data_IF_715436920607
#
_entry.id   IF_715436920607
#
_cell.length_a   1.000
_cell.length_b   1.000
_cell.length_c   1.000
_cell.angle_alpha   90.00
_cell.angle_beta   90.00
_cell.angle_gamma   90.00
#
_symmetry.space_group_name_H-M   'P 1'
#
loop_
_entity.id
_entity.type
_entity.pdbx_description
1 polymer ?
#
# COMPACT_ATOMS: atom_id res chain seq x y z
N UNK A 1 8.52 -17.43 9.90
CA UNK A 1 8.71 -16.54 8.63
C UNK A 1 8.24 -16.54 7.11
N UNK A 2 7.56 -15.60 6.77
CA UNK A 2 7.33 -16.32 5.41
C UNK A 2 8.07 -16.00 4.24
N UNK A 3 8.23 -16.65 3.22
CA UNK A 3 9.09 -17.45 2.32
C UNK A 3 8.95 -16.83 0.84
N UNK A 4 9.21 -16.33 -0.12
CA UNK A 4 8.69 -16.48 -1.77
C UNK A 4 8.26 -17.83 -2.38
N UNK A 5 8.57 -18.78 -1.89
CA UNK A 5 8.16 -20.27 -2.28
C UNK A 5 6.59 -20.02 -1.64
N UNK A 6 5.83 -19.53 -0.29
CA UNK A 6 4.66 -20.00 -0.35
C UNK A 6 3.99 -18.53 -0.69
N UNK A 7 4.76 -17.37 -1.11
CA UNK A 7 3.80 -16.32 -2.29
C UNK A 7 3.36 -17.20 -3.65
N UNK A 8 4.51 -17.89 -4.10
CA UNK A 8 4.06 -18.36 -5.21
C UNK A 8 3.50 -19.50 -5.47
N UNK A 9 3.23 -20.31 -4.25
CA UNK A 9 2.54 -21.58 -4.35
C UNK A 9 1.13 -20.99 -3.75
N UNK A 10 0.83 -19.64 -3.34
CA UNK A 10 -0.30 -19.17 -3.11
C UNK A 10 -1.07 -18.53 -4.41
N UNK A 11 -0.28 -17.86 -5.50
CA UNK A 11 -0.52 -17.12 -6.32
C UNK A 11 -0.65 -18.34 -7.57
N UNK A 12 0.06 -19.48 -7.42
CA UNK A 12 0.24 -20.65 -8.42
C UNK A 12 -1.98 -20.97 -8.06
N UNK A 13 -2.14 -20.67 -7.13
CA UNK A 13 -3.81 -21.70 -6.17
C UNK A 13 -4.44 -20.81 -7.46
N UNK A 14 -4.67 -19.58 -7.47
CA UNK A 14 -5.28 -18.78 -8.15
C UNK A 14 -4.81 -18.60 -9.58
N UNK A 15 -4.32 -19.31 -10.25
CA UNK A 15 -3.59 -18.99 -11.39
C UNK A 15 -3.00 -18.00 -11.69
N UNK A 16 -2.47 -17.31 -10.99
CA UNK A 16 -1.28 -16.03 -10.89
C UNK A 16 -0.04 -16.50 -11.33
N UNK A 17 0.11 -16.55 -12.88
CA UNK A 17 1.48 -17.33 -13.34
C UNK A 17 2.83 -16.28 -13.10
N UNK A 18 3.86 -16.67 -12.39
CA UNK A 18 5.04 -15.04 -12.17
C UNK A 18 6.26 -15.77 -12.98
N UNK A 19 7.21 -15.10 -13.10
CA UNK A 19 8.81 -15.54 -13.26
C UNK A 19 9.36 -15.25 -11.64
N UNK A 20 10.05 -16.21 -11.18
CA UNK A 20 10.98 -16.73 -10.38
C UNK A 20 12.61 -15.96 -10.19
N UNK A 21 12.30 -15.09 -9.75
CA UNK A 21 13.96 -14.18 -9.27
C UNK A 21 14.39 -14.50 -7.68
N UNK A 22 15.39 -14.24 -7.72
CA UNK A 22 16.09 -14.67 -6.77
C UNK A 22 15.49 -14.43 -5.56
N UNK A 23 15.05 -12.99 -5.09
CA UNK A 23 15.06 -12.05 -4.06
C UNK A 23 12.95 -11.98 -4.48
N UNK A 24 12.70 -12.12 -5.13
CA UNK A 24 11.42 -11.44 -6.10
C UNK A 24 10.64 -12.18 -6.82
N UNK A 25 9.46 -11.88 -7.14
CA UNK A 25 8.81 -12.57 -8.49
C UNK A 25 7.94 -11.64 -9.38
N UNK A 26 7.91 -12.26 -10.45
CA UNK A 26 7.31 -10.98 -11.04
C UNK A 26 6.24 -11.41 -11.84
N UNK A 27 5.34 -10.53 -11.88
CA UNK A 27 3.73 -11.27 -12.61
C UNK A 27 3.45 -9.91 -13.71
N UNK A 28 3.94 -10.45 -15.08
CA UNK A 28 4.15 -9.59 -16.00
C UNK A 28 2.32 -9.38 -16.70
N UNK A 29 1.90 -8.30 -16.86
CA UNK A 29 0.63 -8.08 -17.39
C UNK A 29 0.87 -7.40 -18.94
N UNK A 30 -0.38 -6.75 -20.01
CA UNK A 30 -0.39 -6.23 -20.75
C UNK A 30 0.15 -4.42 -20.52
N UNK A 31 -0.41 -3.99 -19.52
CA UNK A 31 -0.76 -2.54 -19.25
C UNK A 31 0.29 -2.34 -17.82
N UNK A 32 1.35 -3.54 -16.76
CA UNK A 32 1.47 -3.35 -15.54
C UNK A 32 2.12 -4.34 -15.47
N UNK A 33 3.15 -4.61 -14.54
CA UNK A 33 4.05 -5.49 -14.04
C UNK A 33 3.82 -5.50 -12.50
N UNK A 34 3.73 -6.53 -12.01
CA UNK A 34 3.79 -6.68 -10.35
C UNK A 34 4.67 -7.28 -10.41
N UNK A 35 5.12 -6.57 -9.26
CA UNK A 35 6.57 -7.57 -8.46
C UNK A 35 6.68 -7.71 -6.36
N UNK A 36 6.68 -8.68 -6.38
CA UNK A 36 6.35 -9.36 -5.16
C UNK A 36 7.63 -8.89 -4.41
N UNK A 37 7.87 -9.04 -3.36
CA UNK A 37 8.99 -9.31 -2.77
C UNK A 37 8.93 -9.00 -1.21
N UNK A 38 9.79 -9.64 -0.61
CA UNK A 38 9.99 -9.14 1.26
C UNK A 38 10.71 -8.45 1.76
N UNK A 39 10.40 -7.08 2.17
CA UNK A 39 10.69 -5.89 2.80
C UNK A 39 11.47 -6.71 4.36
N UNK A 40 13.08 -6.45 4.44
CA UNK A 40 13.20 -7.01 6.04
C UNK A 40 13.10 -5.97 7.40
N UNK A 41 13.20 -4.65 6.00
CA UNK A 41 13.66 -3.31 6.96
C UNK A 41 12.23 -3.25 8.39
N UNK A 42 12.66 -3.06 8.90
CA UNK A 42 11.88 -2.66 10.58
C UNK A 42 10.37 -1.77 9.99
N UNK A 43 9.43 -2.22 9.99
CA UNK A 43 8.06 -3.13 10.20
C UNK A 43 8.67 -4.11 8.86
N UNK A 44 9.15 -5.39 9.09
CA UNK A 44 9.00 -5.88 7.61
C UNK A 44 7.69 -6.46 6.97
N UNK A 45 7.83 -6.36 5.70
CA UNK A 45 6.29 -6.40 4.96
C UNK A 45 6.60 -7.65 4.02
N UNK A 46 5.53 -8.09 3.47
CA UNK A 46 5.66 -8.44 1.94
C UNK A 46 4.42 -7.35 1.18
N UNK A 47 5.24 -7.10 0.43
CA UNK A 47 4.96 -6.13 -1.07
C UNK A 47 4.73 -6.57 -2.12
N UNK A 48 3.39 -6.07 -2.62
CA UNK A 48 3.43 -5.94 -4.09
C UNK A 48 3.69 -4.80 -4.68
N UNK A 49 4.41 -4.18 -5.67
CA UNK A 49 4.55 -3.51 -6.07
C UNK A 49 4.13 -3.46 -7.53
N UNK A 50 3.60 -2.60 -8.22
CA UNK A 50 3.17 -2.35 -9.71
C UNK A 50 3.26 -1.17 -10.23
N UNK A 51 3.75 -1.11 -11.52
CA UNK A 51 4.54 -0.44 -11.95
C UNK A 51 3.75 -0.90 -13.14
N UNK A 52 2.83 0.66 -13.96
CA UNK A 52 2.48 0.94 -15.51
C UNK A 52 3.23 0.82 -16.10
N UNK A 53 3.34 0.08 -17.66
CA UNK A 53 4.49 0.10 -18.63
C UNK A 53 4.05 1.45 -19.25
N UNK A 54 3.44 1.97 -19.48
CA UNK A 54 3.22 3.66 -20.21
C UNK A 54 3.42 4.42 -19.14
N UNK A 55 3.93 5.65 -19.91
CA UNK A 55 4.54 7.05 -18.93
C UNK A 55 3.85 8.16 -19.67
N UNK A 56 3.63 8.80 -19.04
CA UNK A 56 3.29 10.13 -19.29
C UNK A 56 3.57 11.45 -19.21
N UNK A 57 3.14 12.76 -19.57
CA UNK A 57 4.26 13.66 -19.71
C UNK A 57 4.28 14.60 -18.74
N UNK A 58 4.76 15.50 -17.88
CA UNK A 58 4.77 16.15 -16.92
C UNK A 58 3.78 17.32 -16.60
N UNK A 59 3.28 17.70 -18.31
CA UNK A 59 2.30 18.61 -18.30
C UNK A 59 0.77 18.19 -17.51
N UNK A 60 0.77 16.92 -17.31
CA UNK A 60 -0.33 15.83 -17.09
C UNK A 60 -0.22 15.84 -15.63
N UNK A 61 0.74 16.50 -14.89
CA UNK A 61 0.84 16.02 -13.33
C UNK A 61 -0.58 17.10 -12.69
N UNK A 62 -1.05 17.54 -12.93
CA UNK A 62 -2.46 18.16 -12.27
C UNK A 62 -3.64 17.30 -12.44
N UNK A 63 -4.02 16.54 -13.87
CA UNK A 63 -5.14 15.74 -13.89
C UNK A 63 -4.43 14.78 -12.62
N UNK A 64 -2.92 13.91 -12.86
CA UNK A 64 -2.85 12.80 -12.58
C UNK A 64 -2.67 12.87 -10.70
N UNK A 65 -2.59 13.82 -10.45
CA UNK A 65 -2.68 14.28 -8.77
C UNK A 65 -4.21 14.28 -8.34
N UNK A 66 -5.05 14.71 -9.36
CA UNK A 66 -6.33 14.75 -8.88
C UNK A 66 -7.09 13.18 -9.13
N UNK A 67 -6.79 12.20 -9.96
CA UNK A 67 -6.86 10.86 -10.27
C UNK A 67 -6.44 10.06 -9.03
N UNK A 68 -5.06 10.33 -9.02
CA UNK A 68 -4.85 9.16 -7.84
C UNK A 68 -5.17 10.07 -6.33
N UNK A 69 -5.30 11.36 -6.03
CA UNK A 69 -6.12 11.84 -4.81
C UNK A 69 -7.21 11.14 -4.65
N UNK A 70 -8.24 10.93 -6.04
CA UNK A 70 -9.73 10.42 -6.13
C UNK A 70 -9.59 9.19 -6.09
N UNK A 71 -8.67 8.36 -6.26
CA UNK A 71 -8.20 7.01 -6.21
C UNK A 71 -8.45 6.77 -4.40
N UNK A 72 -7.09 6.97 -4.14
CA UNK A 72 -6.29 6.93 -2.68
C UNK A 72 -7.66 7.30 -1.70
N UNK A 73 -8.53 8.50 -1.92
CA UNK A 73 -9.31 8.97 -0.76
C UNK A 73 -10.55 7.61 -0.53
N UNK A 74 -10.94 7.28 -2.38
CA UNK A 74 -12.20 6.18 -2.30
C UNK A 74 -11.89 5.00 -2.19
N UNK A 75 -10.61 4.68 -2.05
CA UNK A 75 -10.20 2.92 -1.49
C UNK A 75 -8.99 2.53 -1.00
N UNK A 76 -9.72 1.59 -0.05
CA UNK A 76 -8.74 1.34 0.66
C UNK A 76 -7.03 0.72 0.23
N UNK A 77 -6.75 0.22 -0.81
CA UNK A 77 -6.09 0.15 -1.70
C UNK A 77 -6.12 -0.52 -2.84
N UNK A 78 -4.60 -0.98 -4.05
CA UNK A 78 -4.17 -0.19 -3.74
C UNK A 78 -3.27 1.41 -3.54
N UNK A 79 -2.71 1.67 -2.74
CA UNK A 79 -1.90 2.96 -2.94
C UNK A 79 -1.63 3.22 -4.18
N UNK A 80 -1.93 4.21 -4.67
CA UNK A 80 -1.33 4.92 -6.10
C UNK A 80 -0.67 6.10 -5.95
N UNK A 81 0.88 6.22 -6.41
CA UNK A 81 1.58 7.14 -6.22
C UNK A 81 2.76 7.09 -7.84
N UNK A 82 2.82 8.82 -8.10
CA UNK A 82 3.21 8.60 -9.46
C UNK A 82 5.42 8.62 -8.87
N UNK A 83 5.80 8.61 -9.88
CA UNK A 83 7.29 8.68 -9.69
C UNK A 83 7.92 9.44 -10.91
N UNK A 84 8.36 10.81 -10.86
CA UNK A 84 8.52 11.33 -11.77
C UNK A 84 10.46 10.86 -12.15
N UNK A 85 10.24 10.34 -13.56
CA UNK A 85 11.84 9.63 -14.36
C UNK A 85 12.45 10.80 -14.78
N UNK A 86 13.39 10.31 -15.48
CA UNK A 86 14.35 10.72 -16.37
C UNK A 86 13.63 11.51 -17.60
N UNK A 87 14.01 12.42 -18.51
CA UNK A 87 13.81 12.83 -19.29
C UNK A 87 12.04 13.76 -19.17
N UNK A 88 11.53 13.95 -18.15
CA UNK A 88 10.38 14.85 -17.56
C UNK A 88 8.76 13.39 -18.03
N UNK A 89 8.95 12.25 -17.82
CA UNK A 89 8.57 11.02 -17.42
C UNK A 89 7.73 11.02 -16.81
N UNK A 90 6.21 10.82 -16.62
CA UNK A 90 5.73 10.12 -15.62
C UNK A 90 5.45 9.23 -15.36
N UNK A 91 5.82 8.18 -14.40
CA UNK A 91 5.16 6.73 -14.43
C UNK A 91 4.67 6.50 -13.19
N UNK A 92 3.17 5.60 -12.89
CA UNK A 92 2.45 5.33 -11.87
C UNK A 92 2.93 3.96 -11.41
N UNK A 93 2.85 4.03 -10.10
CA UNK A 93 2.92 3.09 -9.43
C UNK A 93 1.59 2.62 -8.21
N UNK A 94 1.14 1.50 -7.84
CA UNK A 94 0.44 1.08 -7.20
C UNK A 94 0.80 0.39 -6.13
N UNK A 95 0.75 0.20 -5.15
CA UNK A 95 1.68 -0.77 -4.09
C UNK A 95 0.43 -1.55 -3.21
N UNK A 96 0.41 -2.69 -2.77
CA UNK A 96 0.17 -3.21 -1.77
C UNK A 96 0.31 -4.16 -0.54
N UNK A 97 0.58 -3.83 0.56
CA UNK A 97 1.89 -4.49 1.60
C UNK A 97 0.94 -4.88 2.73
N UNK A 98 1.49 -6.41 3.36
CA UNK A 98 1.27 -7.12 4.49
C UNK A 98 2.50 -6.84 5.27
N UNK A 99 2.29 -6.11 6.76
CA UNK A 99 3.17 -6.93 8.07
C UNK A 99 3.51 -8.03 8.49
N UNK A 100 4.27 -8.74 8.11
CA UNK A 100 4.71 -10.23 8.65
C UNK A 100 5.42 -10.18 9.47
N UNK A 101 5.79 -9.43 11.01
CA UNK A 101 6.98 -9.17 11.87
C UNK A 101 6.01 -10.37 12.89
N UNK A 102 4.87 -10.17 12.95
CA UNK A 102 3.84 -11.14 14.07
C UNK A 102 3.71 -12.36 13.40
N UNK A 103 4.10 -13.20 12.19
CA UNK A 103 3.88 -13.83 11.25
C UNK A 103 2.71 -14.25 11.04
N UNK A 104 2.33 -14.73 9.71
CA UNK A 104 1.02 -15.25 9.06
C UNK A 104 0.77 -16.47 8.79
N UNK A 105 -0.62 -17.01 9.13
CA UNK A 105 -0.89 -18.30 8.62
C UNK A 105 -0.68 -17.97 6.78
N UNK A 106 -0.90 -19.66 6.23
CA UNK A 106 -1.13 -19.77 4.99
C UNK A 106 -2.52 -19.45 4.13
N UNK A 107 -3.73 -19.55 5.08
CA UNK A 107 -5.31 -18.32 4.53
C UNK A 107 -4.73 -16.90 4.04
N UNK A 108 -4.03 -16.68 5.72
CA UNK A 108 -3.82 -14.84 5.53
C UNK A 108 -3.19 -14.65 4.12
N UNK A 109 -2.09 -15.31 3.60
CA UNK A 109 -1.23 -14.79 2.78
C UNK A 109 -2.30 -15.15 1.46
N UNK A 110 -2.92 -16.56 1.54
CA UNK A 110 -3.59 -16.22 0.49
C UNK A 110 -4.42 -15.32 0.00
N UNK A 111 -5.02 -15.63 1.21
CA UNK A 111 -6.55 -13.87 1.15
C UNK A 111 -5.56 -12.66 0.13
N UNK A 112 -4.40 -12.18 1.27
CA UNK A 112 -3.38 -11.01 0.97
C UNK A 112 -3.25 -11.27 -0.68
N UNK A 113 -2.80 -12.41 -1.53
CA UNK A 113 -2.12 -12.22 -2.65
C UNK A 113 -3.34 -12.36 -3.49
N UNK A 114 -4.62 -12.72 -3.21
CA UNK A 114 -5.69 -12.73 -4.06
C UNK A 114 -6.05 -11.13 -4.50
N UNK A 115 -6.38 -10.92 -2.97
CA UNK A 115 -6.56 -9.47 -2.70
C UNK A 115 -5.77 -8.27 -3.63
N UNK A 116 -4.76 -8.82 -3.63
CA UNK A 116 -3.77 -7.46 -3.71
C UNK A 116 -3.75 -7.47 -5.82
N UNK A 117 -3.55 -8.67 -5.77
CA UNK A 117 -3.83 -8.90 -7.40
C UNK A 117 -5.11 -8.41 -8.09
N UNK A 118 -5.94 -8.80 -7.32
CA UNK A 118 -7.74 -8.12 -7.91
C UNK A 118 -7.41 -6.79 -7.70
N UNK A 119 -7.41 -6.08 -6.68
CA UNK A 119 -7.36 -4.66 -6.53
C UNK A 119 -6.27 -4.03 -7.19
N UNK A 120 -5.38 -4.25 -7.90
CA UNK A 120 -4.46 -3.78 -8.62
C UNK A 120 -5.08 -3.53 -10.35
N UNK A 121 -5.63 -4.87 -10.56
CA UNK A 121 -6.01 -4.88 -12.02
C UNK A 121 -7.02 -3.82 -11.59
N UNK A 122 -8.12 -3.64 -11.01
CA UNK A 122 -9.00 -2.83 -10.68
C UNK A 122 -8.86 -1.11 -10.47
N UNK A 123 -7.43 -1.21 -9.59
CA UNK A 123 -6.39 0.30 -10.06
C UNK A 123 -6.46 0.39 -11.57
N UNK A 124 -5.55 -0.13 -12.60
CA UNK A 124 -4.66 -0.31 -13.43
C UNK A 124 -6.03 0.30 -14.15
N UNK A 125 -7.29 -0.67 -14.76
CA UNK A 125 -8.47 -0.51 -15.19
C UNK A 125 -8.96 0.77 -14.87
N UNK A 126 -8.95 1.38 -14.05
CA UNK A 126 -9.49 2.48 -13.94
C UNK A 126 -8.38 4.02 -14.08
N UNK A 127 -7.36 3.39 -13.65
CA UNK A 127 -6.47 4.79 -14.25
C UNK A 127 -6.36 4.88 -15.86
N UNK A 128 -6.37 3.46 -16.21
CA UNK A 128 -6.85 3.70 -18.02
C UNK A 128 -7.84 4.22 -18.50
N UNK A 129 -8.82 3.96 -17.53
CA UNK A 129 -10.32 4.86 -17.96
C UNK A 129 -10.36 6.40 -18.00
N UNK A 130 -9.65 6.54 -16.96
CA UNK A 130 -9.35 8.01 -16.94
C UNK A 130 -8.35 8.98 -17.20
N UNK A 131 -7.79 7.54 -17.71
CA UNK A 131 -6.29 8.79 -18.37
C UNK A 131 -5.89 7.47 -19.34
N UNK A 132 -6.61 7.18 -20.26
CA UNK A 132 -6.21 6.60 -21.87
C UNK A 132 -4.63 6.62 -22.70
N UNK A 133 -4.29 7.51 -22.34
CA UNK A 133 -2.78 7.57 -22.66
C UNK A 133 -2.16 6.85 -22.15
N UNK A 134 -2.70 6.24 -20.60
CA UNK A 134 -1.78 4.99 -20.19
C UNK A 134 -1.97 3.63 -20.81
N UNK A 135 -2.93 3.37 -21.36
CA UNK A 135 -2.94 2.20 -22.07
C UNK A 135 -2.27 1.74 -23.39
N UNK A 136 -1.47 0.64 -23.15
CA UNK A 136 -0.86 -0.01 -24.07
C UNK A 136 -0.77 -0.38 -24.77
N UNK A 137 -0.24 0.27 -26.53
CA UNK A 137 -0.92 -0.24 -27.48
C UNK A 137 -1.14 -1.61 -27.73
N UNK A 138 -2.10 -2.45 -28.22
CA UNK A 138 -2.83 -3.69 -28.68
C UNK A 138 -2.14 -4.01 -29.85
N UNK A 139 -1.49 -4.90 -29.98
CA UNK A 139 -0.97 -5.86 -30.67
C UNK A 139 -2.30 -6.50 -31.67
N UNK A 140 -1.79 -6.37 -33.19
CA UNK A 140 -3.15 -7.05 -33.79
C UNK A 140 -4.04 -8.35 -33.31
N UNK A 141 -2.82 -8.99 -32.93
CA UNK A 141 -3.11 -10.42 -32.29
C UNK A 141 -3.89 -10.58 -30.86
N UNK A 142 -3.63 -9.88 -29.88
CA UNK A 142 -4.25 -9.62 -29.29
C UNK A 142 -5.63 -9.20 -28.82
N UNK A 143 -5.24 -7.85 -29.88
CA UNK A 143 -6.94 -7.58 -30.18
C UNK A 143 -7.78 -8.80 -30.57
N UNK A 144 -7.36 -9.61 -31.28
CA UNK A 144 -8.27 -10.71 -31.86
C UNK A 144 -8.42 -12.11 -30.80
N UNK A 145 -7.58 -12.29 -29.73
CA UNK A 145 -7.83 -12.95 -28.78
C UNK A 145 -8.79 -12.29 -27.96
N UNK A 146 -8.45 -11.25 -27.34
CA UNK A 146 -9.87 -10.60 -26.69
C UNK A 146 -11.16 -10.31 -27.07
N UNK A 147 -11.20 -9.81 -28.52
CA UNK A 147 -12.63 -10.58 -28.83
C UNK A 147 -13.36 -12.04 -28.97
N UNK A 148 -12.50 -12.32 -28.59
CA UNK A 148 -12.66 -14.44 -28.70
C UNK A 148 -13.08 -13.97 -27.12
N UNK A 149 -12.39 -13.93 -26.27
CA UNK A 149 -12.63 -14.31 -25.00
C UNK A 149 -13.48 -13.56 -24.22
N UNK A 150 -14.42 -12.36 -24.84
CA UNK A 150 -15.25 -11.22 -24.36
C UNK A 150 -16.54 -11.72 -25.06
N UNK A 151 -16.87 -13.08 -25.96
CA UNK A 151 -18.00 -13.52 -26.34
C UNK A 151 -17.91 -14.45 -25.59
N UNK A 152 -17.16 -15.58 -24.76
CA UNK A 152 -16.97 -16.68 -24.15
C UNK A 152 -17.15 -15.91 -22.42
N UNK A 153 -17.04 -14.89 -22.39
CA UNK A 153 -16.63 -14.11 -20.41
C UNK A 153 -18.66 -14.20 -20.17
N UNK A 154 -19.74 -13.86 -20.90
CA UNK A 154 -20.52 -14.32 -20.48
C UNK A 154 -21.58 -14.85 -19.37
N UNK A 155 -20.91 -16.30 -19.09
CA UNK A 155 -21.02 -17.59 -18.30
C UNK A 155 -19.90 -18.21 -17.39
N UNK A 156 -18.90 -17.64 -17.38
CA UNK A 156 -18.16 -18.50 -16.11
C UNK A 156 -17.22 -17.57 -15.26
N UNK A 157 -16.26 -18.32 -13.93
CA UNK A 157 -15.43 -17.55 -13.56
C UNK A 157 -14.60 -16.95 -14.27
N UNK A 158 -13.96 -15.68 -13.28
CA UNK A 158 -13.29 -14.61 -13.87
C UNK A 158 -12.17 -14.75 -15.65
N UNK A 159 -11.58 -14.15 -15.88
CA UNK A 159 -10.97 -14.83 -16.98
C UNK A 159 -9.66 -14.71 -16.83
N UNK A 160 -8.78 -16.29 -16.72
CA UNK A 160 -7.62 -16.44 -16.31
C UNK A 160 -6.95 -15.97 -17.21
N UNK A 161 -7.03 -14.92 -18.50
CA UNK A 161 -6.32 -15.11 -19.51
C UNK A 161 -5.58 -13.63 -20.14
N UNK A 162 -4.86 -13.36 -18.79
CA UNK A 162 -4.28 -11.42 -19.54
C UNK A 162 -3.02 -11.73 -19.22
N UNK A 163 -2.09 -13.18 -19.23
CA UNK A 163 -0.93 -13.14 -19.26
C UNK A 163 -0.22 -13.30 -20.73
N UNK A 164 0.76 -12.41 -21.42
CA UNK A 164 1.49 -11.89 -22.22
C UNK A 164 2.01 -13.41 -22.68
N UNK A 165 2.35 -13.65 -23.67
CA UNK A 165 2.72 -15.15 -24.59
C UNK A 165 4.12 -15.46 -24.13
N UNK A 166 4.55 -16.28 -23.83
CA UNK A 166 6.17 -16.32 -22.93
C UNK A 166 6.88 -15.72 -24.13
N UNK A 167 6.61 -15.55 -25.18
CA UNK A 167 7.39 -15.67 -26.69
C UNK A 167 7.88 -13.97 -26.62
N UNK A 168 6.65 -13.04 -26.12
CA UNK A 168 6.85 -11.58 -25.72
C UNK A 168 7.45 -11.18 -24.59
N UNK A 169 8.10 -12.06 -23.61
CA UNK A 169 8.60 -11.87 -22.16
C UNK A 169 10.04 -11.74 -22.45
N UNK A 170 10.71 -12.43 -23.74
CA UNK A 170 11.97 -12.27 -23.65
C UNK A 170 12.90 -11.05 -23.49
N UNK A 171 11.95 -10.26 -24.30
CA UNK A 171 12.58 -8.75 -24.53
C UNK A 171 11.97 -7.88 -23.23
N UNK A 172 11.31 -8.32 -22.25
CA UNK A 172 10.56 -7.65 -21.08
C UNK A 172 11.48 -7.94 -19.74
N UNK A 173 12.12 -8.99 -20.13
CA UNK A 173 13.06 -9.60 -18.85
C UNK A 173 14.32 -9.16 -18.98
N UNK A 174 14.27 -8.57 -20.27
CA UNK A 174 15.82 -7.93 -20.28
C UNK A 174 15.96 -6.46 -19.84
N UNK A 175 14.51 -5.83 -20.00
CA UNK A 175 14.24 -4.42 -19.47
C UNK A 175 13.79 -4.58 -18.00
N UNK A 176 13.31 -5.81 -17.58
CA UNK A 176 13.70 -5.89 -15.95
C UNK A 176 14.72 -5.84 -15.36
N UNK A 177 15.68 -6.35 -16.14
CA UNK A 177 17.35 -6.64 -15.55
C UNK A 177 18.08 -4.92 -15.68
N UNK A 178 17.36 -4.28 -16.63
CA UNK A 178 17.77 -2.84 -16.85
C UNK A 178 17.06 -1.85 -15.56
N UNK A 179 15.73 -2.57 -15.10
CA UNK A 179 15.36 -1.61 -13.95
C UNK A 179 16.03 -1.84 -12.73
N UNK A 180 16.51 -3.43 -12.72
CA UNK A 180 17.06 -3.96 -11.36
C UNK A 180 18.49 -2.94 -11.46
N UNK A 181 19.32 -2.59 -12.41
CA UNK A 181 20.09 -2.05 -12.48
C UNK A 181 20.27 -0.42 -12.17
N UNK A 182 19.12 -0.11 -12.10
CA UNK A 182 18.47 1.64 -11.69
C UNK A 182 18.22 2.04 -10.60
N UNK A 183 17.18 0.98 -10.00
CA UNK A 183 17.15 0.68 -8.44
C UNK A 183 18.03 0.70 -7.35
N UNK A 184 19.06 -0.09 -7.96
CA UNK A 184 20.50 -0.40 -7.42
C UNK A 184 21.44 0.62 -7.12
N UNK A 185 21.27 1.71 -7.79
CA UNK A 185 22.24 2.71 -7.92
C UNK A 185 21.57 3.82 -7.01
N UNK A 186 20.90 4.46 -7.14
CA UNK A 186 19.90 5.93 -6.59
C UNK A 186 19.18 5.70 -5.30
N UNK A 187 19.15 4.68 -4.57
CA UNK A 187 18.54 4.08 -3.37
C UNK A 187 19.26 3.90 -2.43
N UNK A 188 20.56 4.37 -2.00
CA UNK A 188 21.35 4.38 -0.64
C UNK A 188 22.28 5.52 -0.37
N UNK A 189 21.32 6.74 -0.16
CA UNK A 189 22.11 7.65 1.37
C UNK A 189 21.97 6.52 2.20
N UNK A 190 23.30 6.48 2.91
CA UNK A 190 23.05 5.97 4.28
C UNK A 190 22.82 6.93 4.94
N UNK A 191 21.51 7.47 5.55
CA UNK A 191 20.77 8.21 6.70
C UNK A 191 22.03 7.88 7.75
N UNK A 192 22.42 8.56 8.45
CA UNK A 192 23.24 8.76 9.56
C UNK A 192 22.95 7.78 11.01
N UNK A 193 23.57 6.72 11.29
CA UNK A 193 23.44 5.85 12.31
C UNK A 193 23.19 5.92 13.58
N UNK A 194 23.47 7.49 13.74
CA UNK A 194 23.50 7.91 15.07
C UNK A 194 22.15 9.20 15.30
N UNK A 195 21.09 9.30 14.66
CA UNK A 195 20.24 10.00 14.97
C UNK A 195 19.15 9.25 15.84
N UNK A 196 19.12 8.76 17.11
CA UNK A 196 18.36 8.26 18.34
C UNK A 196 16.66 9.16 18.04
N UNK A 197 16.29 8.64 17.53
CA UNK A 197 14.58 8.51 17.64
C UNK A 197 13.70 8.35 18.59
N UNK A 198 14.40 9.06 19.29
CA UNK A 198 13.20 8.87 20.65
C UNK A 198 11.54 9.32 20.74
N UNK A 199 10.99 8.28 20.04
CA UNK A 199 9.85 8.01 20.32
C UNK A 199 9.39 7.80 21.76
N UNK A 200 8.57 8.01 22.30
CA UNK A 200 8.35 7.73 23.80
C UNK A 200 6.79 6.37 23.96
N UNK A 201 6.46 6.31 23.12
CA UNK A 201 6.27 4.48 22.54
C UNK A 201 7.28 4.09 23.15
N UNK A 202 7.75 3.24 24.34
CA UNK A 202 9.06 2.50 24.81
C UNK A 202 9.31 1.86 23.41
N UNK A 203 10.37 1.90 22.85
CA UNK A 203 10.85 1.05 21.64
C UNK A 203 11.40 -0.17 21.77
N UNK A 204 11.67 -0.29 23.60
CA UNK A 204 12.05 -1.79 24.10
C UNK A 204 11.00 -2.72 23.83
N UNK A 205 10.48 -2.73 23.22
CA UNK A 205 9.75 -4.15 22.37
C UNK A 205 10.64 -4.71 21.48
N UNK A 206 11.80 -5.45 22.10
CA UNK A 206 12.52 -6.53 21.48
C UNK A 206 11.63 -7.58 20.74
N UNK A 207 11.04 -6.76 19.34
CA UNK A 207 10.49 -7.66 18.41
C UNK A 207 11.44 -9.32 17.92
N UNK A 208 12.07 -9.84 18.43
CA UNK A 208 13.09 -11.25 18.15
C UNK A 208 11.49 -12.07 18.02
N UNK A 209 11.50 -13.00 17.49
CA UNK A 209 10.55 -13.46 17.00
C UNK A 209 10.62 -14.66 18.36
N UNK A 210 9.49 -14.58 19.07
CA UNK A 210 9.31 -15.83 19.79
C UNK A 210 9.84 -17.12 19.04
N UNK A 211 10.35 -18.18 19.56
CA UNK A 211 11.00 -19.66 19.19
C UNK A 211 9.81 -20.47 20.16
N UNK A 212 8.62 -20.45 18.93
CA UNK A 212 8.00 -21.74 19.72
C UNK A 212 6.58 -21.58 19.17
N UNK A 213 5.76 -21.71 17.90
CA UNK A 213 4.94 -21.79 17.80
C UNK A 213 3.70 -23.09 18.37
N UNK A 214 3.08 -22.57 19.58
CA UNK A 214 1.88 -22.74 20.37
C UNK A 214 0.55 -21.22 19.90
N UNK A 215 0.83 -21.11 18.64
CA UNK A 215 0.12 -19.68 18.57
C UNK A 215 -1.15 -19.89 18.54
N UNK A 216 -1.86 -19.64 19.15
CA UNK A 216 -3.34 -18.90 19.48
C UNK A 216 -3.94 -19.08 17.69
N UNK A 217 -4.58 -19.40 17.65
CA UNK A 217 -5.51 -19.82 16.43
C UNK A 217 -5.79 -17.96 15.95
N UNK A 218 -5.79 -17.56 14.61
CA UNK A 218 -6.22 -16.10 14.22
C UNK A 218 -7.72 -16.22 14.86
N UNK A 219 -8.43 -15.35 15.16
CA UNK A 219 -9.83 -14.78 15.51
C UNK A 219 -10.43 -13.96 14.79
N UNK A 220 -11.73 -13.82 14.76
CA UNK A 220 -12.22 -12.44 14.29
C UNK A 220 -12.07 -11.30 14.30
N UNK A 221 -11.19 -10.53 14.13
CA UNK A 221 -11.56 -8.92 14.47
C UNK A 221 -12.51 -8.12 14.71
N UNK A 222 -12.43 -7.67 16.15
CA UNK A 222 -13.79 -6.79 16.44
C UNK A 222 -13.25 -5.83 17.02
N UNK A 223 -14.11 -4.47 16.88
CA UNK A 223 -13.53 -3.17 17.44
C UNK A 223 -13.60 -3.51 19.29
N UNK A 224 -13.86 -4.38 19.95
CA UNK A 224 -14.03 -4.69 21.11
C UNK A 224 -13.05 -4.67 21.54
N UNK A 225 -11.91 -5.95 20.22
CA UNK A 225 -10.80 -6.34 20.23
C UNK A 225 -9.81 -5.09 20.04
N UNK A 226 -9.96 -4.31 19.20
CA UNK A 226 -9.88 -3.13 18.77
C UNK A 226 -9.22 -2.35 19.98
N UNK A 227 -10.41 -2.08 20.97
CA UNK A 227 -10.21 -0.86 21.98
C UNK A 227 -9.18 -1.51 23.07
N UNK A 228 -9.11 -3.09 23.55
CA UNK A 228 -8.81 -3.77 24.35
C UNK A 228 -7.02 -3.48 23.90
N UNK A 229 -6.44 -4.02 22.52
CA UNK A 229 -5.56 -3.79 22.62
C UNK A 229 -5.19 -2.75 21.91
N UNK A 230 -5.82 -1.28 22.17
CA UNK A 230 -5.41 0.29 22.30
C UNK A 230 -4.88 0.34 23.99
N UNK A 231 -6.00 -0.09 24.69
CA UNK A 231 -5.71 0.07 26.08
C UNK A 231 -4.21 -0.75 26.75
N UNK A 232 -4.04 -2.00 26.05
CA UNK A 232 -2.55 -2.47 26.06
C UNK A 232 -1.07 -2.09 26.11
N UNK A 233 -2.02 -0.91 24.40
CA UNK A 233 -0.96 -0.04 23.91
C UNK A 233 -0.79 1.15 25.20
N UNK A 234 -1.36 1.30 26.23
CA UNK A 234 -1.61 2.63 27.12
C UNK A 234 -2.67 3.56 26.38
N UNK A 235 -3.55 3.47 25.43
CA UNK A 235 -4.42 4.27 24.87
C UNK A 235 -5.72 3.80 25.29
N UNK A 236 -5.92 4.40 27.06
CA UNK A 236 -7.01 3.96 28.11
C UNK A 236 -8.42 4.77 27.36
N UNK A 237 -7.99 6.04 26.69
CA UNK A 237 -9.18 6.89 26.68
C UNK A 237 -9.75 6.92 24.91
N UNK A 238 -10.73 5.77 24.81
CA UNK A 238 -11.26 5.86 23.47
C UNK A 238 -12.43 5.99 23.39
N UNK A 239 -13.31 6.66 22.33
CA UNK A 239 -14.97 7.03 22.07
C UNK A 239 -15.03 6.10 20.85
N UNK A 240 -16.67 6.90 20.64
CA UNK A 240 -17.05 5.83 19.61
C UNK A 240 -18.18 5.08 19.82
N UNK A 241 -18.77 4.13 18.58
CA UNK A 241 -20.02 3.02 18.70
C UNK A 241 -19.19 1.78 18.53
N UNK A 242 -20.31 1.13 18.01
CA UNK A 242 -20.33 0.18 17.47
C UNK A 242 -19.85 0.52 15.97
N UNK A 243 -19.47 1.09 15.38
CA UNK A 243 -19.24 1.11 14.04
C UNK A 243 -17.50 1.73 13.49
N UNK A 244 -16.88 2.55 14.98
CA UNK A 244 -15.52 3.11 14.93
C UNK A 244 -15.27 2.98 16.56
N UNK A 245 -13.68 2.88 16.13
CA UNK A 245 -13.18 3.70 18.24
C UNK A 245 -12.62 4.57 17.13
N UNK A 246 -12.05 5.38 18.20
CA UNK A 246 -11.94 6.97 18.03
C UNK A 246 -10.99 6.85 19.54
N UNK A 247 -9.45 7.62 19.17
CA UNK A 247 -8.63 8.30 20.04
C UNK A 247 -7.94 9.75 19.77
N UNK A 248 -7.69 9.97 20.26
CA UNK A 248 -6.40 10.99 20.56
C UNK A 248 -5.18 11.00 20.60
N UNK A 249 -4.36 10.71 20.12
CA UNK A 249 -3.00 10.26 19.81
C UNK A 249 -1.94 10.99 19.68
N UNK A 250 -1.02 11.74 20.69
CA UNK A 250 -0.09 12.76 20.51
C UNK A 250 -0.46 14.19 19.54
N UNK A 251 -2.01 14.81 20.05
CA UNK A 251 -3.10 15.74 19.38
C UNK A 251 -3.58 15.43 17.86
N UNK A 252 -3.27 14.26 17.01
CA UNK A 252 -3.49 13.71 16.02
C UNK A 252 -5.17 12.86 16.03
N UNK A 253 -6.76 13.20 15.44
CA UNK A 253 -7.36 12.42 15.67
C UNK A 253 -7.35 11.22 14.88
N UNK A 254 -7.20 10.18 15.36
CA UNK A 254 -7.00 8.61 15.31
C UNK A 254 -8.82 7.98 14.97
N UNK A 255 -9.19 7.15 13.70
CA UNK A 255 -9.86 6.47 13.64
C UNK A 255 -9.57 5.31 13.76
N UNK A 256 -10.45 3.92 14.33
CA UNK A 256 -10.18 2.66 13.93
C UNK A 256 -11.37 1.48 13.50
N UNK A 257 -11.57 1.26 12.03
CA UNK A 257 -12.58 0.87 11.72
C UNK A 257 -12.34 -0.70 11.25
N UNK A 258 -13.15 -1.20 10.97
CA UNK A 258 -13.82 -2.89 10.37
C UNK A 258 -14.68 -2.44 8.98
N UNK A 259 -14.24 -1.70 8.12
CA UNK A 259 -14.62 -1.24 7.23
C UNK A 259 -15.25 -2.04 5.66
N UNK A 260 -15.94 -2.31 5.25
CA UNK A 260 -16.86 -2.76 4.17
C UNK A 260 -16.38 -4.18 3.29
N UNK A 261 -16.28 -4.97 4.54
CA UNK A 261 -15.30 -6.57 4.38
C UNK A 261 -14.36 -6.38 5.46
N UNK A 262 -13.95 -7.68 5.13
CA UNK A 262 -12.99 -8.34 6.22
C UNK A 262 -11.52 -7.37 6.28
N UNK A 263 -11.72 -5.67 6.35
CA UNK A 263 -10.31 -5.06 6.29
C UNK A 263 -10.64 -4.29 7.09
N UNK A 264 -9.49 -4.25 8.56
CA UNK A 264 -8.84 -2.93 9.75
C UNK A 264 -8.25 -2.20 8.71
N UNK A 265 -8.71 -0.96 9.44
CA UNK A 265 -8.68 0.58 8.78
C UNK A 265 -8.18 1.42 10.58
N UNK A 266 -6.85 2.03 9.45
CA UNK A 266 -6.37 2.93 10.93
C UNK A 266 -6.12 4.31 9.94
N UNK A 267 -7.13 5.29 10.39
CA UNK A 267 -6.89 6.13 9.63
C UNK A 267 -6.43 7.59 10.63
N UNK A 268 -5.17 8.30 10.60
CA UNK A 268 -4.97 9.61 10.67
C UNK A 268 -5.42 11.04 10.25
N UNK A 269 -5.80 11.75 11.14
CA UNK A 269 -6.90 13.13 10.37
C UNK A 269 -5.74 14.39 10.76
N UNK A 270 -5.43 15.08 9.52
CA UNK A 270 -4.84 16.98 10.20
C UNK A 270 -5.37 18.03 9.18
N UNK A 271 -5.97 18.67 10.04
CA UNK A 271 -6.41 19.54 9.07
C UNK A 271 -5.57 21.18 8.91
N UNK A 272 -4.69 21.15 7.99
CA UNK A 272 -3.68 22.03 7.62
C UNK A 272 -4.29 23.81 7.86
N UNK A 273 -5.68 23.72 7.91
CA UNK A 273 -6.46 25.11 7.37
C UNK A 273 -5.54 26.19 6.35
N UNK A 274 -5.07 25.19 5.40
CA UNK A 274 -4.50 25.68 3.78
C UNK A 274 -5.66 25.56 2.52
N UNK A 275 -5.48 26.58 1.74
CA UNK A 275 -6.07 26.75 1.09
C UNK A 275 -6.69 26.09 -0.14
N UNK A 276 -7.53 24.98 -0.54
CA UNK A 276 -7.67 23.85 -1.50
C UNK A 276 -7.51 24.47 -2.63
N UNK A 277 -7.56 25.75 -3.58
CA UNK A 277 -7.31 25.56 -4.49
C UNK A 277 -6.03 26.27 -5.12
N UNK A 278 -5.31 26.78 -4.20
CA UNK A 278 -3.93 27.66 -4.27
C UNK A 278 -2.82 26.17 -3.66
N UNK A 279 -3.45 25.27 -2.35
CA UNK A 279 -1.93 24.23 -2.00
C UNK A 279 -2.33 22.43 -2.28
N UNK A 280 -3.65 22.85 -3.15
CA UNK A 280 -3.29 21.23 -3.49
C UNK A 280 -2.45 20.34 -4.02
N UNK A 281 -1.49 21.00 -5.06
CA UNK A 281 -0.62 20.16 -5.80
C UNK A 281 0.35 19.81 -4.83
N UNK A 282 0.76 21.42 -4.14
CA UNK A 282 1.97 20.84 -3.21
C UNK A 282 1.70 20.14 -2.14
N UNK A 283 0.48 19.69 -1.42
CA UNK A 283 0.15 19.10 -0.14
C UNK A 283 0.03 17.68 -0.91
N UNK A 284 -0.32 17.53 -2.13
CA UNK A 284 -0.59 16.18 -3.29
C UNK A 284 0.92 15.55 -3.06
N UNK A 285 1.91 16.83 -3.60
CA UNK A 285 3.17 16.08 -4.00
C UNK A 285 3.90 15.56 -2.33
N UNK A 286 3.60 16.52 -1.02
CA UNK A 286 4.38 15.89 0.12
C UNK A 286 3.44 14.25 0.36
N UNK A 287 2.18 14.28 0.17
CA UNK A 287 1.67 13.12 0.04
C UNK A 287 1.76 11.78 -0.80
N UNK A 288 2.49 12.28 -1.86
CA UNK A 288 3.37 11.44 -3.02
C UNK A 288 4.58 10.71 -2.22
N UNK A 289 5.42 11.50 -2.43
CA UNK A 289 6.58 11.70 -1.46
C UNK A 289 6.84 10.62 -0.38
N UNK A 290 5.43 11.12 0.59
CA UNK A 290 5.58 9.54 1.21
C UNK A 290 5.03 8.59 0.78
N UNK A 291 3.98 8.44 -0.11
CA UNK A 291 3.73 7.09 -0.47
C UNK A 291 4.73 6.18 -1.69
N UNK A 292 5.41 6.66 -1.86
CA UNK A 292 6.69 6.66 -2.54
C UNK A 292 7.84 5.87 -1.67
N UNK A 293 8.32 6.86 -0.24
CA UNK A 293 9.11 6.04 0.35
C UNK A 293 8.93 5.57 1.42
N UNK A 294 7.04 5.14 1.63
CA UNK A 294 7.12 4.44 2.65
C UNK A 294 6.14 3.15 2.19
N UNK A 295 6.23 1.79 3.07
CA UNK A 295 5.62 0.69 2.22
C UNK A 295 3.92 -0.09 2.79
N UNK A 296 3.87 0.71 4.15
CA UNK A 296 2.98 0.47 4.62
C UNK A 296 1.86 1.18 5.19
N UNK A 297 1.71 2.61 4.77
CA UNK A 297 1.05 3.54 5.05
C UNK A 297 0.35 4.38 3.70
N UNK A 298 -1.02 5.04 3.41
CA UNK A 298 -1.10 5.48 2.44
C UNK A 298 -1.71 6.87 3.27
N UNK A 299 -0.90 8.35 2.25
CA UNK A 299 -1.26 9.41 2.48
C UNK A 299 -2.03 10.10 1.25
N UNK A 300 -3.16 11.12 1.81
CA UNK A 300 -3.78 11.59 0.74
C UNK A 300 -4.49 13.24 1.12
N UNK A 301 -4.18 13.60 0.29
CA UNK A 301 -5.10 14.96 0.33
C UNK A 301 -6.64 15.49 -0.20
N UNK A 302 -7.54 15.59 0.19
CA UNK A 302 -8.73 16.15 -0.55
C UNK A 302 -8.99 17.35 0.04
N UNK A 303 -10.23 17.55 -0.94
CA UNK A 303 -11.20 18.92 -0.33
C UNK A 303 -12.03 18.47 0.40
N UNK A 304 -12.46 18.88 1.62
CA UNK A 304 -14.08 19.42 2.18
C UNK A 304 -14.61 20.66 2.51
N UNK A 305 -15.66 20.57 3.26
CA UNK A 305 -16.27 21.80 3.03
C UNK A 305 -15.41 22.92 3.71
N UNK A 306 -14.57 22.63 4.88
CA UNK A 306 -13.98 23.28 6.02
C UNK A 306 -12.34 23.49 5.57
N UNK A 307 -11.91 23.17 3.70
CA UNK A 307 -10.91 23.54 3.51
C UNK A 307 -10.01 21.66 2.55
N UNK A 308 -8.73 22.03 2.94
CA UNK A 308 -7.43 20.62 2.69
C UNK A 308 -7.68 19.96 3.19
N UNK A 309 -7.97 18.65 3.59
CA UNK A 309 -7.51 17.82 4.63
C UNK A 309 -6.62 16.79 4.10
N UNK A 310 -5.91 16.44 5.07
CA UNK A 310 -4.57 15.45 4.83
C UNK A 310 -5.28 14.03 5.82
N UNK A 311 -5.17 13.01 4.92
CA UNK A 311 -5.57 11.92 5.70
C UNK A 311 -4.20 10.72 5.40
N UNK A 312 -3.84 9.92 6.46
CA UNK A 312 -3.36 8.78 6.72
C UNK A 312 -3.68 7.50 6.91
N UNK A 313 -3.69 6.64 6.15
CA UNK A 313 -4.05 5.54 5.87
C UNK A 313 -3.24 3.59 6.32
N UNK A 314 -3.42 3.32 7.35
CA UNK A 314 -3.13 1.68 7.27
C UNK A 314 -4.21 0.67 7.33
N UNK A 315 -4.38 0.02 6.22
CA UNK A 315 -4.99 -1.25 6.09
C UNK A 315 -3.89 -2.48 6.05
N UNK A 316 -5.49 -3.21 6.69
CA UNK A 316 -4.92 -4.70 6.61
C UNK A 316 -5.82 -5.47 6.59
N UNK A 317 -5.74 -6.57 5.65
CA UNK A 317 -6.76 -7.94 5.58
C UNK A 317 -6.92 -8.39 6.99
N UNK A 318 -8.08 -8.56 7.30
CA UNK A 318 -9.14 -9.70 8.17
C UNK A 318 -10.00 -10.74 8.59
N UNK A 319 -10.11 -10.87 7.19
CA UNK A 319 -11.15 -12.25 6.21
C UNK A 319 -10.55 -13.94 7.25
N UNK A 320 -9.02 -13.46 7.22
CA UNK A 320 -8.60 -15.15 8.13
C UNK A 320 -8.62 -14.63 9.36
N UNK A 321 -8.76 -14.11 9.97
CA UNK A 321 -8.92 -13.49 11.46
C UNK A 321 -7.46 -13.08 11.72
N UNK A 322 -7.22 -12.17 12.73
CA UNK A 322 -5.97 -11.83 13.41
C UNK A 322 -5.55 -12.82 14.66
N UNK A 323 -4.28 -12.97 15.23
CA UNK A 323 -4.24 -13.49 16.93
C UNK A 323 -4.06 -12.36 17.23
N UNK A 324 -3.94 -12.22 18.82
CA UNK A 324 -3.88 -10.99 19.20
C UNK A 324 -2.22 -10.30 19.15
N UNK A 325 -1.27 -11.10 19.21
CA UNK A 325 -0.07 -10.30 18.99
C UNK A 325 -0.22 -9.47 17.60
N UNK A 326 -0.86 -10.63 16.07
CA UNK A 326 -1.25 -9.51 15.22
C UNK A 326 -1.63 -8.07 15.23
N UNK A 327 -3.01 -8.19 15.62
CA UNK A 327 -3.47 -7.31 15.85
C UNK A 327 -2.96 -6.21 16.88
N UNK A 328 -2.12 -6.46 18.28
CA UNK A 328 -1.37 -5.16 18.45
C UNK A 328 -0.40 -5.11 17.79
N UNK A 329 0.71 -5.75 17.19
CA UNK A 329 1.81 -5.71 16.42
C UNK A 329 0.98 -4.61 15.34
N UNK A 330 -0.11 -5.31 14.19
CA UNK A 330 -0.75 -4.21 12.83
C UNK A 330 -1.42 -2.82 13.60
N UNK A 331 -1.57 -2.52 14.74
CA UNK A 331 -2.25 -1.35 15.61
C UNK A 331 -0.87 -0.22 15.83
N UNK A 332 -0.21 -1.02 16.72
CA UNK A 332 1.59 -0.69 16.66
C UNK A 332 1.42 0.09 15.65
N UNK A 333 1.92 -0.37 15.10
CA UNK A 333 2.92 -0.05 13.55
C UNK A 333 2.08 1.18 12.53
N UNK A 334 0.24 0.86 12.76
CA UNK A 334 -0.34 1.60 11.97
C UNK A 334 -0.05 3.18 12.83
N UNK A 335 -0.17 3.01 14.18
CA UNK A 335 -0.55 4.12 14.90
C UNK A 335 1.14 5.02 14.73
N UNK A 336 2.07 4.42 14.51
CA UNK A 336 3.62 4.79 14.27
C UNK A 336 3.64 5.72 13.18
N UNK A 337 3.18 4.67 12.52
CA UNK A 337 3.58 5.26 10.62
C UNK A 337 2.59 6.32 10.15
N UNK A 338 1.43 6.31 11.00
CA UNK A 338 0.43 7.56 10.96
C UNK A 338 0.79 8.97 11.23
N UNK A 339 1.64 8.61 12.58
CA UNK A 339 2.01 9.72 13.27
C UNK A 339 3.63 10.44 12.77
N UNK A 340 4.45 9.95 11.57
CA UNK A 340 5.41 10.04 11.21
C UNK A 340 4.51 10.41 9.68
N UNK A 341 4.26 9.98 9.47
CA UNK A 341 3.97 10.80 7.83
C UNK A 341 3.31 12.13 8.50
N UNK A 342 1.94 12.11 9.62
CA UNK A 342 1.64 13.71 9.68
C UNK A 342 2.62 14.39 10.01
N UNK A 343 4.21 14.34 10.89
CA UNK A 343 4.90 14.77 11.36
C UNK A 343 5.66 15.35 10.10
N UNK A 344 6.26 14.33 9.16
CA UNK A 344 7.16 15.00 8.00
C UNK A 344 6.25 16.07 6.71
N UNK A 345 4.91 15.28 6.79
CA UNK A 345 4.28 16.18 6.01
C UNK A 345 3.93 18.00 6.50
N UNK A 346 3.42 17.67 7.85
CA UNK A 346 3.30 19.03 8.17
C UNK A 346 4.61 19.82 8.15
N UNK A 347 5.52 18.94 8.68
CA UNK A 347 6.70 19.63 9.12
C UNK A 347 7.06 20.53 7.72
N UNK A 348 6.96 19.94 6.48
CA UNK A 348 7.07 20.05 4.79
C UNK A 348 6.24 20.85 4.54
N UNK A 349 5.01 20.91 4.74
CA UNK A 349 4.19 21.82 4.56
C UNK A 349 4.01 23.31 5.04
N UNK A 350 4.58 23.68 6.46
CA UNK A 350 3.89 24.39 7.09
C UNK A 350 5.11 25.11 7.98
N UNK A 351 6.39 24.24 8.15
CA UNK A 351 7.52 24.28 8.86
C UNK A 351 7.46 23.78 10.35
N UNK A 352 6.43 23.68 10.96
CA UNK A 352 5.99 22.88 12.15
C UNK A 352 5.17 21.83 12.39
N UNK A 353 6.11 20.83 13.39
CA UNK A 353 5.19 19.32 13.44
C UNK A 353 3.77 19.56 14.22
N UNK A 354 2.51 18.45 12.98
CA UNK A 354 1.47 18.85 13.81
C UNK A 354 1.25 17.58 15.32
N UNK A 355 2.53 17.01 15.02
CA UNK A 355 2.18 15.96 16.00
C UNK A 355 3.29 16.24 17.06
N UNK A 356 2.08 16.13 18.45
CA UNK A 356 2.93 16.64 19.75
C UNK A 356 4.03 15.20 20.13
N UNK A 357 5.04 15.43 20.18
CA UNK A 357 6.25 14.28 20.62
C UNK A 357 6.40 14.30 21.81
N UNK A 358 6.50 13.91 23.03
CA UNK A 358 6.70 13.95 24.01
C UNK A 358 8.05 13.94 24.05
N UNK A 359 8.76 14.85 25.29
CA UNK A 359 9.89 15.20 25.57
C UNK A 359 10.54 14.15 25.90
#
# INVERSE_FOLDING_TARGET
MVTLTEVYVAAETFGFHCYVGADRLVFPWHDHIVTAYLDERNPPALIFDTELRATIGMEHTGELARTITAWNHERLGPTVSLRVGDEAAVTLHARSSLLIGAGITPDQLADFVRLSMETTRLAVDHLIEDLPDLAMPESEDNAAQRRKQDTAALSGPLPRDRHVGVNELDDDVVQLRDMDHRRSQDDITPGDPDEEYSASMSTDHDWDTPAGFDAEPPADVTLERVRQTLADLGIEKTHGDDDVVIAWINDILFGFFLDNGPSYLVKGHWDPGLDPDSDFLRIFLLCNDWNESTMTTKAFCHKDDDGLQVRVEFTAPVRAGMTDLQLEHNTAVAINQVLHAIDEISTDAIGESAVAWPE
#
